data_IF_310518853087
#
_entry.id   IF_310518853087
#
_cell.length_a   1.000
_cell.length_b   1.000
_cell.length_c   1.000
_cell.angle_alpha   90.00
_cell.angle_beta   90.00
_cell.angle_gamma   90.00
#
_symmetry.space_group_name_H-M   'P 1'
#
loop_
_entity.id
_entity.type
_entity.pdbx_description
1 polymer ?
#
# COMPACT_ATOMS: atom_id res chain seq x y z
N UNK A 1 -1.37 26.93 14.13
CA UNK A 1 -1.32 25.91 13.94
C UNK A 1 -1.07 25.77 12.56
N UNK A 2 0.24 25.13 12.13
CA UNK A 2 0.77 25.25 10.77
C UNK A 2 0.42 24.17 10.04
N UNK A 3 -0.40 23.94 9.05
CA UNK A 3 -0.55 22.50 8.01
C UNK A 3 0.42 22.40 7.44
N UNK A 4 1.01 21.01 7.32
CA UNK A 4 2.46 20.62 6.66
C UNK A 4 2.37 21.11 5.17
N UNK A 5 2.65 21.16 4.44
CA UNK A 5 3.14 21.16 2.73
C UNK A 5 2.01 21.16 1.72
N UNK A 6 1.89 21.91 1.62
CA UNK A 6 0.83 22.22 0.23
C UNK A 6 1.37 21.34 -1.20
N UNK A 7 0.52 20.41 -1.73
CA UNK A 7 0.45 19.75 -2.90
C UNK A 7 1.10 20.76 -3.88
N UNK A 8 2.49 20.92 -4.45
CA UNK A 8 2.96 21.89 -5.25
C UNK A 8 1.69 21.79 -6.51
N UNK A 9 1.56 23.14 -7.27
CA UNK A 9 0.96 22.90 -8.37
C UNK A 9 1.31 24.09 -9.36
N UNK A 10 1.32 23.86 -10.65
CA UNK A 10 1.95 25.14 -11.14
C UNK A 10 0.93 25.00 -12.69
N UNK A 11 0.79 26.21 -13.02
CA UNK A 11 0.37 26.08 -14.58
C UNK A 11 1.77 26.28 -15.69
N UNK A 12 2.10 25.89 -16.32
CA UNK A 12 3.31 26.05 -17.50
C UNK A 12 2.99 27.48 -17.88
N UNK A 13 2.16 28.04 -18.36
CA UNK A 13 1.24 29.14 -18.74
C UNK A 13 0.05 29.81 -17.43
N UNK A 14 0.32 30.49 -17.55
CA UNK A 14 -1.41 31.51 -16.55
C UNK A 14 -1.67 31.99 -17.32
N UNK A 15 -1.28 32.20 -18.67
CA UNK A 15 -2.28 32.95 -20.06
C UNK A 15 -2.30 32.13 -21.10
N UNK A 16 -3.28 32.33 -21.94
CA UNK A 16 -3.59 31.58 -22.89
C UNK A 16 -4.53 32.08 -23.76
N UNK A 17 -3.80 32.89 -25.39
CA UNK A 17 -4.94 33.05 -26.21
C UNK A 17 -6.16 32.35 -26.61
N UNK A 18 -7.31 32.48 -26.79
CA UNK A 18 -8.11 31.32 -27.64
C UNK A 18 -8.79 32.45 -29.08
N UNK A 19 -8.02 31.72 -30.05
CA UNK A 19 -8.32 32.46 -31.35
C UNK A 19 -9.70 31.71 -31.38
N UNK A 20 -10.72 32.37 -32.62
CA UNK A 20 -12.10 32.01 -33.18
C UNK A 20 -11.86 30.39 -33.81
N UNK A 21 -12.52 29.47 -32.73
CA UNK A 21 -12.93 27.92 -33.20
C UNK A 21 -11.95 27.42 -33.66
N UNK A 22 -10.80 27.86 -32.33
CA UNK A 22 -9.25 27.26 -31.97
C UNK A 22 -9.45 26.55 -30.65
N UNK A 23 -8.65 25.60 -29.70
CA UNK A 23 -8.25 25.32 -29.03
C UNK A 23 -6.98 25.27 -28.54
N UNK A 24 -7.22 26.09 -27.19
CA UNK A 24 -5.42 26.49 -26.63
C UNK A 24 -5.81 25.31 -25.09
N UNK A 25 -4.40 25.10 -24.96
CA UNK A 25 -4.35 24.40 -24.05
C UNK A 25 -3.33 25.43 -22.69
N UNK A 26 -3.54 24.45 -21.15
CA UNK A 26 -1.84 24.80 -20.88
C UNK A 26 -1.28 23.38 -19.47
N UNK A 27 -0.68 22.94 -19.58
CA UNK A 27 -0.18 21.89 -18.55
C UNK A 27 -0.65 22.60 -17.16
N UNK A 28 -1.05 22.06 -16.17
CA UNK A 28 -0.78 22.07 -15.01
C UNK A 28 -0.22 20.85 -14.69
N UNK A 29 1.08 21.17 -13.30
CA UNK A 29 2.04 20.19 -13.39
C UNK A 29 1.88 20.06 -11.87
N UNK A 30 1.54 18.68 -11.13
CA UNK A 30 1.37 19.04 -9.78
C UNK A 30 2.89 18.28 -9.25
N UNK A 31 3.37 18.65 -8.11
CA UNK A 31 4.19 17.82 -7.49
C UNK A 31 4.08 17.44 -6.33
N UNK A 32 3.76 16.44 -5.89
CA UNK A 32 3.06 15.52 -4.47
C UNK A 32 4.30 15.35 -3.96
N UNK A 33 4.83 15.65 -2.77
CA UNK A 33 6.46 15.60 -1.90
C UNK A 33 5.90 14.05 -1.56
N UNK A 34 6.52 13.18 -1.01
CA UNK A 34 7.09 12.15 -0.14
C UNK A 34 5.93 12.26 1.04
N UNK A 35 5.91 13.17 1.89
CA UNK A 35 5.70 13.32 2.83
C UNK A 35 4.17 14.05 3.11
N UNK A 36 3.85 14.24 1.95
CA UNK A 36 1.96 13.97 2.14
C UNK A 36 1.15 13.19 2.57
N UNK A 37 0.62 13.10 3.80
CA UNK A 37 -0.21 12.66 3.86
C UNK A 37 -1.66 11.84 3.23
N UNK A 38 -1.87 10.61 3.32
CA UNK A 38 -2.72 9.86 2.45
C UNK A 38 -4.40 10.77 2.84
N UNK A 39 -4.85 10.88 1.40
CA UNK A 39 -5.91 11.82 1.46
C UNK A 39 -6.28 12.11 -0.02
N UNK A 40 -7.46 12.30 -0.21
CA UNK A 40 -8.08 13.06 -1.59
C UNK A 40 -7.44 14.45 -1.72
N UNK A 41 -6.67 15.31 -2.66
CA UNK A 41 -6.46 16.42 -2.89
C UNK A 41 -7.50 16.99 -4.08
N UNK A 42 -8.17 17.86 -3.63
CA UNK A 42 -8.71 18.90 -4.81
C UNK A 42 -8.17 19.85 -5.13
N UNK A 43 -7.57 20.06 -6.43
CA UNK A 43 -6.82 21.29 -6.82
C UNK A 43 -8.29 21.84 -8.27
N UNK A 44 -8.61 23.14 -7.12
CA UNK A 44 -9.07 24.09 -8.41
C UNK A 44 -8.62 25.05 -9.13
N UNK A 45 -8.38 24.76 -10.25
CA UNK A 45 -8.09 25.73 -11.39
C UNK A 45 -9.10 26.62 -11.80
N UNK A 46 -8.92 27.95 -12.05
CA UNK A 46 -9.64 29.31 -12.19
C UNK A 46 -9.51 29.73 -13.53
N UNK A 47 -10.38 29.43 -14.68
CA UNK A 47 -10.02 30.54 -16.03
C UNK A 47 -11.04 31.72 -15.85
N UNK A 48 -10.06 32.78 -15.85
CA UNK A 48 -10.96 34.33 -16.24
C UNK A 48 -10.61 34.77 -17.63
N UNK A 49 -11.93 35.47 -18.07
CA UNK A 49 -11.64 35.99 -19.24
C UNK A 49 -12.46 37.31 -19.22
N UNK A 50 -12.26 38.51 -19.19
CA UNK A 50 -12.64 39.86 -18.76
C UNK A 50 -13.56 38.95 -17.42
N UNK A 51 -15.35 39.58 -17.79
CA UNK A 51 -15.96 39.09 -16.92
C UNK A 51 -16.41 37.39 -16.84
N UNK A 52 -15.94 36.64 -17.41
CA UNK A 52 -15.95 35.05 -17.64
C UNK A 52 -15.29 34.48 -16.89
N UNK A 53 -15.72 33.67 -15.98
CA UNK A 53 -14.75 33.04 -14.92
C UNK A 53 -15.46 31.44 -15.03
N UNK A 54 -14.68 30.47 -15.05
CA UNK A 54 -15.03 29.29 -14.99
C UNK A 54 -13.60 28.23 -14.30
N UNK A 55 -14.21 27.60 -13.57
CA UNK A 55 -13.42 26.03 -12.90
C UNK A 55 -13.62 24.93 -13.36
N UNK A 56 -12.06 24.18 -13.39
CA UNK A 56 -12.38 23.09 -13.35
C UNK A 56 -11.73 22.51 -12.04
N UNK A 57 -11.93 21.00 -11.75
CA UNK A 57 -11.37 20.79 -11.03
C UNK A 57 -10.18 19.57 -11.22
N UNK A 58 -9.47 19.27 -10.39
CA UNK A 58 -8.32 17.67 -10.84
C UNK A 58 -8.02 17.57 -9.08
N UNK A 59 -8.41 15.88 -9.48
CA UNK A 59 -8.45 15.12 -7.39
C UNK A 59 -6.82 14.20 -8.00
N UNK A 60 -6.54 14.40 -6.98
CA UNK A 60 -5.24 13.89 -7.21
C UNK A 60 -5.23 13.19 -5.49
N UNK A 61 -5.68 11.75 -5.51
CA UNK A 61 -5.38 10.88 -4.75
C UNK A 61 -3.76 9.90 -4.47
N UNK A 62 -3.59 10.05 -3.13
CA UNK A 62 -2.58 10.00 -2.41
C UNK A 62 -2.74 8.64 -1.67
N UNK A 63 -2.19 7.54 -2.09
CA UNK A 63 -3.03 6.17 -0.96
C UNK A 63 -1.97 6.26 -0.08
N UNK A 64 -2.55 5.55 0.85
CA UNK A 64 -2.01 5.31 2.67
C UNK A 64 -0.91 4.40 2.04
N UNK A 65 0.51 4.24 2.92
CA UNK A 65 1.05 2.91 2.90
C UNK A 65 0.67 2.04 3.41
N UNK A 66 0.78 1.10 2.64
CA UNK A 66 0.26 -0.47 3.31
C UNK A 66 1.33 -1.67 2.69
N UNK A 67 0.87 -3.17 3.45
CA UNK A 67 1.68 -3.92 2.91
C UNK A 67 0.90 -5.30 2.30
N UNK A 68 1.44 -6.43 1.41
CA UNK A 68 0.75 -7.53 0.98
C UNK A 68 1.55 -8.82 1.70
N UNK A 69 0.78 -9.69 1.81
CA UNK A 69 1.00 -10.64 2.33
C UNK A 69 0.95 -12.14 1.44
N UNK A 70 1.93 -13.00 1.07
CA UNK A 70 1.98 -14.05 0.20
C UNK A 70 2.42 -15.39 1.67
N UNK A 71 1.50 -16.57 1.39
CA UNK A 71 1.78 -17.52 2.06
C UNK A 71 2.38 -18.70 0.45
N UNK A 72 3.24 -19.45 0.68
CA UNK A 72 3.38 -20.42 0.30
C UNK A 72 2.71 -22.02 0.78
N UNK A 73 1.97 -22.98 -0.14
CA UNK A 73 1.64 -24.16 0.41
C UNK A 73 2.61 -24.68 1.05
N UNK A 74 2.29 -25.92 1.49
CA UNK A 74 3.25 -26.62 2.18
C UNK A 74 2.50 -28.71 2.20
N UNK A 75 3.65 -28.93 2.33
CA UNK A 75 2.92 -30.76 1.77
C UNK A 75 4.54 -31.52 2.57
N UNK A 76 3.84 -32.40 3.55
CA UNK A 76 4.32 -33.32 4.42
C UNK A 76 3.84 -34.37 5.05
N UNK A 77 4.63 -35.45 5.18
CA UNK A 77 3.83 -36.89 5.89
C UNK A 77 3.59 -36.73 7.07
N UNK A 78 2.48 -37.22 7.73
CA UNK A 78 1.67 -37.34 8.86
C UNK A 78 2.74 -37.86 9.79
N UNK A 79 2.80 -36.77 11.33
CA UNK A 79 4.24 -37.24 11.71
C UNK A 79 5.72 -36.18 11.52
N UNK A 80 5.63 -35.89 10.39
CA UNK A 80 6.57 -35.00 10.07
C UNK A 80 6.70 -33.59 10.20
N UNK A 81 7.71 -32.86 10.05
CA UNK A 81 7.27 -31.68 9.97
C UNK A 81 7.79 -30.81 7.84
N UNK A 82 6.46 -30.10 7.95
CA UNK A 82 7.26 -29.31 6.51
C UNK A 82 7.13 -27.64 6.68
N UNK A 83 7.35 -26.89 5.82
CA UNK A 83 7.75 -25.33 6.01
C UNK A 83 7.36 -24.91 5.21
N UNK A 84 6.91 -23.58 5.22
CA UNK A 84 6.26 -22.42 4.63
C UNK A 84 6.78 -21.57 4.60
N UNK A 85 7.18 -20.46 3.44
CA UNK A 85 7.67 -18.97 3.61
C UNK A 85 6.54 -17.96 3.26
N UNK A 86 6.41 -17.12 4.28
CA UNK A 86 5.95 -15.68 4.39
C UNK A 86 6.24 -15.00 3.59
N UNK A 87 5.80 -14.35 2.45
CA UNK A 87 6.73 -13.16 2.11
C UNK A 87 5.24 -11.57 2.24
N UNK A 88 6.53 -10.72 2.70
CA UNK A 88 5.57 -9.54 2.84
C UNK A 88 6.36 -8.59 1.86
N UNK A 89 5.39 -8.05 1.25
CA UNK A 89 5.66 -6.75 0.22
C UNK A 89 4.77 -5.39 0.88
N UNK A 90 6.10 -4.41 0.86
CA UNK A 90 5.80 -3.05 0.62
C UNK A 90 4.97 -2.44 0.13
N UNK A 91 4.20 -2.06 -0.06
CA UNK A 91 3.22 -0.58 -1.12
C UNK A 91 3.37 0.55 -0.26
N UNK A 92 3.27 1.32 -1.56
CA UNK A 92 3.12 2.40 -1.30
C UNK A 92 3.86 3.64 -0.04
N UNK A 93 5.36 3.09 -0.50
CA UNK A 93 6.42 3.49 0.65
C UNK A 93 6.25 3.60 2.25
N UNK A 94 5.63 1.65 2.37
CA UNK A 94 5.19 1.30 4.02
C UNK A 94 6.69 1.35 4.56
N UNK A 95 7.03 1.70 5.49
CA UNK A 95 8.05 1.44 6.12
C UNK A 95 7.95 1.05 7.68
N UNK A 96 7.67 -0.36 7.69
CA UNK A 96 7.45 -0.26 9.46
C UNK A 96 7.98 -2.04 9.59
N UNK A 97 7.62 -2.01 10.91
CA UNK A 97 7.61 -3.74 11.33
C UNK A 97 6.28 -4.46 11.02
N UNK A 98 5.88 -5.60 10.55
CA UNK A 98 4.63 -6.08 10.66
C UNK A 98 4.85 -7.53 11.73
N UNK A 99 4.04 -7.51 12.57
CA UNK A 99 4.15 -8.44 13.39
C UNK A 99 2.91 -9.43 12.67
N UNK A 100 3.76 -10.80 12.49
CA UNK A 100 2.98 -12.18 12.27
C UNK A 100 2.37 -12.82 13.50
N UNK A 101 1.34 -13.59 13.56
CA UNK A 101 0.76 -14.26 14.06
C UNK A 101 -0.28 -15.53 13.14
N UNK A 102 0.03 -16.51 13.75
CA UNK A 102 -0.68 -18.00 13.52
C UNK A 102 -2.01 -18.15 14.03
N UNK A 103 -2.92 -18.38 13.39
CA UNK A 103 -3.76 -18.95 13.76
C UNK A 103 -3.98 -20.62 13.67
N UNK A 104 -3.44 -21.60 14.69
CA UNK A 104 -3.49 -22.86 14.61
C UNK A 104 -4.98 -23.59 14.62
N UNK A 105 -4.53 -24.18 13.17
CA UNK A 105 -6.76 -25.19 13.05
C UNK A 105 -6.62 -26.32 13.68
N UNK A 106 -7.42 -26.67 14.45
CA UNK A 106 -7.36 -27.93 15.17
C UNK A 106 -6.69 -29.27 14.54
N UNK A 107 -5.61 -29.74 15.32
CA UNK A 107 -5.28 -31.32 14.22
C UNK A 107 -3.66 -30.78 13.97
N UNK A 108 -3.09 -29.49 13.69
CA UNK A 108 -2.31 -28.90 13.00
C UNK A 108 -1.60 -28.12 14.27
N UNK A 109 0.00 -28.41 14.05
CA UNK A 109 0.12 -27.11 15.50
C UNK A 109 1.57 -26.98 14.41
N UNK A 110 1.91 -25.12 13.97
CA UNK A 110 2.51 -24.33 13.61
C UNK A 110 2.90 -23.06 14.14
N UNK A 111 4.22 -22.81 13.70
CA UNK A 111 5.22 -21.12 14.44
C UNK A 111 5.57 -20.92 13.20
N UNK A 112 5.96 -19.67 13.19
CA UNK A 112 6.95 -18.67 12.14
C UNK A 112 7.93 -18.08 12.62
N UNK A 113 9.39 -18.05 12.40
CA UNK A 113 10.76 -17.50 12.46
C UNK A 113 11.23 -16.56 11.92
N UNK A 114 11.39 -15.47 11.74
CA UNK A 114 11.14 -14.28 12.92
C UNK A 114 9.18 -14.10 12.12
N UNK A 115 9.11 -13.92 13.94
CA UNK A 115 7.31 -13.25 13.84
C UNK A 115 7.41 -11.61 13.88
N UNK A 116 8.68 -11.06 13.87
CA UNK A 116 8.52 -9.76 13.26
C UNK A 116 9.17 -9.61 12.21
N UNK A 117 8.90 -8.85 11.39
CA UNK A 117 9.41 -8.86 9.76
C UNK A 117 9.48 -7.36 9.62
N UNK A 118 10.31 -6.85 9.09
CA UNK A 118 10.79 -5.22 8.69
C UNK A 118 10.87 -5.14 7.53
N UNK A 119 9.94 -3.92 6.89
CA UNK A 119 10.08 -3.95 5.00
C UNK A 119 10.45 -2.47 5.20
N UNK A 120 11.31 -1.70 3.97
CA UNK A 120 11.57 -0.44 4.11
C UNK A 120 11.69 -0.26 2.44
N UNK A 121 11.30 1.20 1.96
CA UNK A 121 11.02 1.45 1.07
C UNK A 121 12.77 1.10 0.11
N UNK A 122 13.67 0.80 0.61
CA UNK A 122 15.10 0.09 -0.27
C UNK A 122 14.87 -1.49 -0.41
N UNK A 123 14.36 -1.73 0.80
CA UNK A 123 14.12 -3.72 0.99
C UNK A 123 12.57 -3.88 1.29
N UNK A 124 11.80 -3.85 -0.59
CA UNK A 124 10.32 -3.56 0.07
C UNK A 124 9.86 -5.12 -0.17
N UNK A 125 10.54 -6.25 0.02
CA UNK A 125 10.79 -7.30 0.18
C UNK A 125 11.36 -7.86 1.51
N UNK A 126 10.54 -8.75 2.61
CA UNK A 126 10.90 -9.66 3.51
C UNK A 126 10.05 -11.05 3.74
N UNK A 127 10.63 -11.96 4.39
CA UNK A 127 10.26 -13.01 4.28
C UNK A 127 10.45 -13.90 6.39
N UNK A 128 9.58 -14.40 6.63
CA UNK A 128 9.81 -15.13 7.31
C UNK A 128 9.31 -17.13 7.18
N UNK A 129 9.96 -17.78 8.01
CA UNK A 129 10.11 -19.63 7.50
C UNK A 129 8.78 -19.98 8.65
N UNK A 130 8.13 -20.47 8.39
CA UNK A 130 6.56 -20.90 8.87
C UNK A 130 7.02 -22.44 9.16
N UNK A 131 7.06 -23.12 9.87
CA UNK A 131 6.67 -24.58 10.31
C UNK A 131 6.03 -25.14 10.62
N UNK A 132 5.39 -26.37 9.89
CA UNK A 132 3.58 -27.23 10.62
C UNK A 132 4.04 -28.33 10.86
N UNK A 133 3.11 -28.95 11.41
CA UNK A 133 3.41 -30.24 12.25
C UNK A 133 1.85 -31.12 12.31
N UNK A 134 1.57 -32.41 11.85
CA UNK A 134 0.65 -32.46 11.91
C UNK A 134 0.75 -34.50 11.75
N UNK A 135 0.25 -35.28 13.51
CA UNK A 135 -0.09 -36.74 13.40
C UNK A 135 -1.02 -37.26 12.58
N UNK A 136 -1.97 -36.57 12.14
CA UNK A 136 -3.40 -36.75 11.51
C UNK A 136 -3.04 -36.54 10.46
N UNK A 137 -3.22 -37.20 9.03
CA UNK A 137 -3.38 -37.19 7.49
C UNK A 137 -4.49 -36.61 7.54
N UNK A 138 -4.56 -35.80 6.31
CA UNK A 138 -5.43 -34.49 6.01
C UNK A 138 -4.96 -33.41 5.15
N UNK A 139 -5.98 -32.40 4.82
CA UNK A 139 -5.69 -31.19 4.95
C UNK A 139 -6.46 -29.88 5.62
N UNK A 140 -5.33 -29.12 5.72
CA UNK A 140 -5.48 -27.90 7.05
C UNK A 140 -5.67 -26.91 5.97
N UNK A 141 -6.22 -25.61 6.91
CA UNK A 141 -5.93 -24.31 6.45
C UNK A 141 -5.92 -23.54 7.59
N UNK A 142 -4.11 -22.73 7.41
CA UNK A 142 -4.05 -22.29 8.99
C UNK A 142 -4.08 -20.46 8.13
N UNK A 143 -4.49 -19.87 8.53
CA UNK A 143 -4.95 -18.62 8.87
C UNK A 143 -3.26 -17.73 9.20
N UNK A 144 -2.56 -16.71 8.54
CA UNK A 144 -1.45 -16.03 9.00
C UNK A 144 -1.85 -14.74 8.89
N UNK A 145 -2.05 -13.51 10.14
CA UNK A 145 -2.22 -12.37 10.19
C UNK A 145 -0.86 -11.24 10.28
N UNK A 146 -0.39 -10.55 9.18
CA UNK A 146 0.65 -9.74 9.36
C UNK A 146 -0.18 -8.30 10.09
N UNK A 147 0.51 -7.99 11.15
CA UNK A 147 -0.31 -6.64 12.13
C UNK A 147 0.78 -5.64 12.03
N UNK A 148 0.87 -4.02 12.03
CA UNK A 148 1.81 -2.93 12.13
C UNK A 148 1.02 -1.84 13.12
N UNK A 149 0.33 -2.69 13.78
CA UNK A 149 -0.59 -1.22 14.87
C UNK A 149 -1.63 -0.97 14.42
N UNK A 150 -1.80 -0.43 13.06
CA UNK A 150 -2.80 0.28 12.43
C UNK A 150 -3.37 -0.29 11.20
N UNK A 151 -3.20 -1.60 10.25
CA UNK A 151 -2.93 -1.94 9.37
C UNK A 151 -3.26 -3.76 10.24
N UNK A 152 -3.84 -4.41 9.37
CA UNK A 152 -4.27 -5.59 9.53
C UNK A 152 -4.39 -6.39 8.21
N UNK A 153 -4.12 -7.13 7.86
CA UNK A 153 -3.75 -8.03 6.73
C UNK A 153 -4.03 -9.47 7.09
N UNK A 154 -4.99 -10.78 6.33
CA UNK A 154 -5.12 -12.05 6.37
C UNK A 154 -4.55 -12.68 5.35
N UNK A 155 -3.73 -14.02 5.01
CA UNK A 155 -3.07 -14.90 3.91
C UNK A 155 -3.57 -15.90 4.99
N UNK A 156 -4.31 -17.02 3.74
CA UNK A 156 -5.44 -18.42 3.96
C UNK A 156 -4.38 -19.19 2.96
#
# INVERSE_FOLDING_TARGET
MTHPSEIGAYLNTTAITLNSDETAYTTLTVAAPSNLAPALYVLNVTAQSGLTVRYAAVTVFIEPPDFLLFASPTFFPAGQVGSAVILVVSLNDFNGTIGLSLADPIGLTGSCDPTLVSVNTTDSLSAADCTFSSSTPGSYTASITGNNGQLSLIST
#
